data_IF_412646501710
#
_entry.id   IF_412646501710
#
_cell.length_a   1.000
_cell.length_b   1.000
_cell.length_c   1.000
_cell.angle_alpha   90.00
_cell.angle_beta   90.00
_cell.angle_gamma   90.00
#
_symmetry.space_group_name_H-M   'P 1'
#
loop_
_entity.id
_entity.type
_entity.pdbx_description
1 polymer ?
#
# COMPACT_ATOMS: atom_id res chain seq x y z
N UNK A 1 5.05 -2.98 -3.71
CA UNK A 1 3.69 -2.87 -3.41
C UNK A 1 2.57 -1.61 -2.91
N UNK A 2 4.04 -1.19 -2.32
CA UNK A 2 3.49 0.56 -1.10
C UNK A 2 2.93 1.48 -2.16
N UNK A 3 4.12 1.64 -3.21
CA UNK A 3 4.16 3.02 -4.26
C UNK A 3 2.47 2.92 -4.46
N UNK A 4 1.81 1.83 -5.45
CA UNK A 4 0.59 1.31 -5.52
C UNK A 4 -0.26 1.84 -4.68
N UNK A 5 -0.76 1.35 -3.53
CA UNK A 5 -1.37 1.67 -2.38
C UNK A 5 -1.42 3.62 -2.37
N UNK A 6 0.09 3.69 -2.37
CA UNK A 6 -0.02 5.53 -1.57
C UNK A 6 -0.42 6.51 -2.97
N UNK A 7 0.08 5.84 -3.92
CA UNK A 7 -0.56 6.43 -5.56
C UNK A 7 -1.99 6.50 -5.82
N UNK A 8 -2.70 5.37 -5.10
CA UNK A 8 -4.26 5.60 -4.92
C UNK A 8 -4.65 6.61 -3.60
N UNK A 9 -3.94 6.49 -2.88
CA UNK A 9 -5.07 7.72 -1.83
C UNK A 9 -4.31 8.88 -2.26
N UNK A 10 -3.12 9.09 -2.99
CA UNK A 10 -3.17 9.99 -3.69
C UNK A 10 -3.76 10.59 -5.18
N UNK A 11 -4.94 10.17 -5.45
CA UNK A 11 -5.44 10.18 -6.34
C UNK A 11 -5.07 9.83 -8.21
N UNK A 12 -3.84 9.68 -7.92
CA UNK A 12 -2.70 9.04 -9.61
C UNK A 12 -3.20 7.88 -10.04
N UNK A 13 -2.93 7.25 -11.25
CA UNK A 13 -2.69 6.51 -11.60
C UNK A 13 -2.29 5.20 -11.00
N UNK A 14 -2.70 4.74 -10.41
CA UNK A 14 -1.90 3.89 -9.57
C UNK A 14 -1.98 2.18 -10.26
N UNK A 15 -3.01 1.96 -11.35
CA UNK A 15 -3.28 0.92 -12.43
C UNK A 15 -2.00 1.10 -12.89
N UNK A 16 -1.75 1.84 -13.76
CA UNK A 16 -0.08 2.38 -14.42
C UNK A 16 0.45 2.12 -13.94
N UNK A 17 1.15 2.03 -12.73
CA UNK A 17 2.25 2.06 -11.72
C UNK A 17 1.95 0.14 -11.41
N UNK A 18 0.66 -0.11 -11.32
CA UNK A 18 1.10 -1.88 -10.93
C UNK A 18 1.16 -2.31 -12.18
N UNK A 19 0.66 -1.94 -13.48
CA UNK A 19 1.05 -2.61 -14.67
C UNK A 19 2.72 -2.54 -15.33
N UNK A 20 2.97 -1.28 -15.19
CA UNK A 20 4.59 -1.31 -15.21
C UNK A 20 5.10 -2.21 -14.19
N UNK A 21 5.20 -1.95 -12.82
CA UNK A 21 5.86 -3.33 -12.38
C UNK A 21 5.82 -4.85 -12.49
N UNK A 22 4.20 -5.27 -12.52
CA UNK A 22 4.58 -6.49 -13.48
C UNK A 22 4.92 -6.27 -14.65
N UNK A 23 4.77 -5.52 -16.05
CA UNK A 23 5.75 -5.64 -16.47
C UNK A 23 7.40 -6.12 -17.13
N UNK A 24 7.90 -5.47 -15.59
CA UNK A 24 9.37 -5.93 -15.35
C UNK A 24 9.70 -7.03 -14.51
N UNK A 25 8.42 -7.53 -14.05
CA UNK A 25 8.70 -8.42 -13.08
C UNK A 25 8.95 -8.75 -11.82
N UNK A 26 8.38 -7.13 -11.30
CA UNK A 26 8.21 -6.90 -9.89
C UNK A 26 7.26 -7.42 -9.25
N UNK A 27 7.36 -7.58 -7.78
CA UNK A 27 5.93 -8.11 -7.37
C UNK A 27 5.58 -6.96 -6.76
N UNK A 28 3.96 -7.33 -6.92
CA UNK A 28 2.76 -6.14 -7.06
C UNK A 28 1.27 -6.68 -5.82
N UNK A 29 2.16 -8.29 -5.22
CA UNK A 29 0.42 -8.63 -4.61
C UNK A 29 1.52 -9.03 -3.03
N UNK A 30 0.87 -8.89 -1.74
CA UNK A 30 1.52 -9.55 -0.46
C UNK A 30 2.17 -10.93 -0.95
N UNK A 31 1.47 -11.82 -1.92
CA UNK A 31 2.03 -13.39 -1.78
C UNK A 31 3.20 -13.15 -2.68
N UNK A 32 3.55 -11.95 -3.69
CA UNK A 32 4.61 -12.17 -4.35
C UNK A 32 5.90 -11.53 -4.16
N UNK A 33 5.67 -11.84 -2.20
CA UNK A 33 6.58 -11.16 -1.43
C UNK A 33 7.28 -12.16 -0.14
N UNK A 34 5.81 -13.65 -0.44
CA UNK A 34 5.78 -14.30 1.06
C UNK A 34 5.52 -13.82 2.06
N UNK A 35 4.84 -12.40 2.02
CA UNK A 35 4.00 -12.13 3.27
C UNK A 35 2.41 -12.32 3.37
N UNK A 36 2.16 -12.54 4.61
CA UNK A 36 0.36 -12.42 4.60
C UNK A 36 0.21 -10.96 5.39
N UNK A 37 -1.17 -11.13 4.64
CA UNK A 37 -2.04 -10.18 4.40
C UNK A 37 -2.27 -9.30 5.58
N UNK A 38 -2.28 -10.04 6.62
CA UNK A 38 -2.48 -9.20 7.73
C UNK A 38 -1.68 -8.06 8.17
N UNK A 39 -0.22 -8.47 7.95
CA UNK A 39 1.01 -8.12 7.71
C UNK A 39 1.23 -6.83 7.26
N UNK A 40 0.28 -7.05 5.86
CA UNK A 40 0.43 -5.44 5.30
C UNK A 40 -0.75 -4.50 5.76
N UNK A 41 -1.54 -5.04 6.78
CA UNK A 41 -2.80 -4.20 6.86
C UNK A 41 -1.82 -3.38 8.04
N UNK A 42 -1.22 -4.22 8.89
CA UNK A 42 -0.05 -3.67 10.58
C UNK A 42 0.46 -2.71 10.14
N UNK A 43 0.93 -3.09 8.77
CA UNK A 43 2.68 -2.21 8.14
C UNK A 43 1.52 -0.89 7.98
N UNK A 44 0.27 -0.64 7.45
CA UNK A 44 0.18 0.86 6.72
C UNK A 44 -0.70 1.84 7.97
N UNK A 45 -1.30 0.51 8.90
CA UNK A 45 -1.63 1.28 10.52
C UNK A 45 -0.10 1.57 11.38
N UNK A 46 0.93 1.18 11.02
CA UNK A 46 2.15 2.08 11.74
C UNK A 46 3.04 2.53 10.90
N UNK A 47 2.96 2.71 9.43
CA UNK A 47 4.00 3.35 8.71
C UNK A 47 4.03 5.09 8.99
N UNK A 48 3.27 5.49 9.44
CA UNK A 48 3.23 7.15 9.73
C UNK A 48 3.99 7.34 10.86
N UNK A 49 4.74 6.38 11.70
CA UNK A 49 4.86 6.52 13.22
C UNK A 49 6.67 6.28 12.98
N UNK A 50 7.02 5.57 11.93
CA UNK A 50 8.35 5.41 11.77
C UNK A 50 9.62 6.46 11.79
N UNK A 51 8.44 7.89 11.09
CA UNK A 51 8.93 8.89 10.95
C UNK A 51 8.37 9.78 11.13
N UNK A 52 9.06 11.12 12.15
CA UNK A 52 8.63 12.35 12.26
C UNK A 52 8.08 12.98 10.84
N UNK A 53 7.64 12.59 9.71
CA UNK A 53 7.55 13.24 8.22
C UNK A 53 5.82 13.22 7.86
N UNK A 54 5.86 14.77 7.70
CA UNK A 54 4.24 14.20 6.72
C UNK A 54 4.33 13.65 5.12
N UNK A 55 3.46 12.74 5.53
CA UNK A 55 3.19 12.31 4.31
C UNK A 55 1.59 11.90 3.84
N UNK A 56 1.10 10.97 2.21
CA UNK A 56 -0.10 11.45 2.49
C UNK A 56 -0.95 10.27 3.18
N UNK A 57 -0.27 10.14 4.38
CA UNK A 57 -0.81 8.90 5.46
C UNK A 57 -1.46 9.90 6.73
N UNK A 58 -1.09 11.09 6.94
CA UNK A 58 -1.01 12.33 7.60
C UNK A 58 -0.66 11.85 9.05
N UNK A 59 -0.75 12.53 9.71
CA UNK A 59 -0.27 12.52 11.23
C UNK A 59 -1.05 11.46 11.70
N UNK A 60 -2.19 11.00 11.76
CA UNK A 60 -3.39 10.20 12.30
C UNK A 60 -3.29 8.79 12.30
N UNK A 61 -2.65 8.07 10.53
CA UNK A 61 -2.19 7.36 10.24
C UNK A 61 -3.71 6.61 9.59
N UNK A 62 -3.67 5.76 9.02
CA UNK A 62 -4.67 4.99 8.48
C UNK A 62 -5.26 3.69 9.41
N UNK A 63 -6.95 3.68 9.64
CA UNK A 63 -7.59 2.79 10.25
C UNK A 63 -7.43 1.42 9.76
N UNK A 64 -7.63 0.54 10.69
CA UNK A 64 -7.64 -0.67 9.95
C UNK A 64 -8.49 -1.13 8.92
N UNK A 65 -9.77 -0.75 8.97
CA UNK A 65 -10.71 -0.87 8.01
C UNK A 65 -10.30 0.00 6.76
N UNK A 66 -9.42 0.89 6.84
CA UNK A 66 -9.10 1.64 5.63
C UNK A 66 -7.95 1.13 5.06
N UNK A 67 -6.97 0.45 5.84
CA UNK A 67 -6.11 -0.12 5.14
C UNK A 67 -6.44 -1.59 4.77
N UNK A 68 -7.22 -2.45 5.37
CA UNK A 68 -7.76 -3.53 4.38
C UNK A 68 -8.83 -3.23 2.90
N UNK A 69 -9.09 -1.87 3.08
CA UNK A 69 -10.10 -1.61 2.07
C UNK A 69 -9.10 -1.11 0.46
N UNK A 70 -8.24 -0.59 1.63
CA UNK A 70 -7.06 0.21 0.89
C UNK A 70 -6.16 -0.68 0.05
N UNK A 71 -5.69 -2.28 0.72
CA UNK A 71 -4.87 -3.30 0.08
C UNK A 71 -5.52 -3.42 -0.73
N UNK A 72 -7.06 -4.41 -0.80
CA UNK A 72 -7.87 -4.52 -1.88
C UNK A 72 -8.48 -4.18 -2.93
N UNK A 73 -8.35 -3.10 -2.74
CA UNK A 73 -8.86 -2.31 -3.93
C UNK A 73 -7.95 -2.16 -4.81
N UNK A 74 -6.50 -2.01 -4.25
CA UNK A 74 -5.35 -1.77 -4.83
C UNK A 74 -4.98 -3.06 -5.63
N UNK A 75 -5.49 -4.45 -5.21
CA UNK A 75 -5.29 -5.90 -4.86
C UNK A 75 -3.64 -6.33 -5.08
N UNK A 76 -3.34 -5.38 -3.73
CA UNK A 76 -2.21 -5.88 -3.05
C UNK A 76 -2.11 -7.14 -2.44
N UNK A 77 -3.66 -6.96 -1.44
CA UNK A 77 -3.99 -8.20 -0.79
C UNK A 77 -5.46 -8.99 -1.57
#
# INVERSE_FOLDING_TARGET
IGTIMMMYLHGGSWKKIKHALQLIGAPTTAYDLDIDPEDIIKALTMAHKIRKRYTILGESGLTEDAAKKLAKRTGVI
#
